data_IF_714566910451
#
_entry.id   IF_714566910451
#
_cell.length_a   1.000
_cell.length_b   1.000
_cell.length_c   1.000
_cell.angle_alpha   90.00
_cell.angle_beta   90.00
_cell.angle_gamma   90.00
#
_symmetry.space_group_name_H-M   'P 1'
#
loop_
_entity.id
_entity.type
_entity.pdbx_description
1 polymer ?
#
# COMPACT_ATOMS: atom_id res chain seq x y z
N UNK A 1 10.91 -17.98 -18.95
CA UNK A 1 11.02 -16.98 -18.39
C UNK A 1 12.07 -15.99 -17.95
N UNK A 2 12.64 -14.72 -18.49
CA UNK A 2 13.64 -14.26 -18.48
C UNK A 2 13.84 -13.78 -16.93
N UNK A 3 14.72 -14.51 -15.66
CA UNK A 3 14.97 -13.56 -14.69
C UNK A 3 14.82 -12.08 -14.41
N UNK A 4 15.14 -11.54 -15.24
CA UNK A 4 15.22 -10.02 -15.29
C UNK A 4 14.37 -9.33 -14.28
N UNK A 5 14.62 -8.92 -13.29
CA UNK A 5 13.81 -8.81 -11.74
C UNK A 5 12.88 -6.95 -12.58
N UNK A 6 11.77 -7.64 -12.13
CA UNK A 6 10.65 -6.45 -13.13
C UNK A 6 10.78 -5.08 -11.91
N UNK A 7 11.33 -4.03 -12.47
CA UNK A 7 11.18 -2.72 -11.54
C UNK A 7 9.60 -1.89 -11.73
N UNK A 8 8.83 -1.67 -10.68
CA UNK A 8 7.24 -0.97 -11.13
C UNK A 8 7.77 0.70 -11.17
N UNK A 9 9.23 0.61 -10.35
CA UNK A 9 8.94 2.47 -10.53
C UNK A 9 8.88 2.90 -11.62
N UNK A 10 9.45 2.18 -12.71
CA UNK A 10 9.90 2.32 -14.16
C UNK A 10 8.50 2.56 -15.24
N UNK A 11 7.55 2.58 -14.36
CA UNK A 11 6.24 2.58 -15.56
C UNK A 11 5.18 3.55 -14.63
N UNK A 12 5.11 4.58 -14.86
CA UNK A 12 4.09 5.63 -14.32
C UNK A 12 2.72 5.03 -13.90
N UNK A 13 2.02 4.24 -15.13
CA UNK A 13 0.49 3.28 -14.06
C UNK A 13 0.53 2.71 -13.44
N UNK A 14 2.16 2.39 -13.29
CA UNK A 14 1.82 1.49 -11.84
C UNK A 14 2.69 2.01 -10.73
N UNK A 15 3.00 3.22 -10.58
CA UNK A 15 3.03 4.31 -9.59
C UNK A 15 1.57 4.87 -9.47
N UNK A 16 1.06 4.82 -10.36
CA UNK A 16 -0.45 5.68 -9.93
C UNK A 16 -1.32 4.61 -9.16
N UNK A 17 -1.20 3.12 -9.81
CA UNK A 17 -2.01 1.99 -9.33
C UNK A 17 -1.38 1.83 -7.76
N UNK A 18 -0.31 2.26 -7.73
CA UNK A 18 0.35 1.67 -6.51
C UNK A 18 -0.71 2.63 -5.25
N UNK A 19 -0.34 4.35 -5.89
CA UNK A 19 -0.70 5.09 -4.76
C UNK A 19 -2.39 5.12 -4.73
N UNK A 20 -3.32 4.49 -5.60
CA UNK A 20 -5.02 4.69 -5.63
C UNK A 20 -4.87 3.18 -4.74
N UNK A 21 -4.00 1.82 -4.75
CA UNK A 21 -4.30 1.28 -3.63
C UNK A 21 -3.79 1.22 -2.35
N UNK A 22 -2.63 2.74 -1.98
CA UNK A 22 -2.24 2.85 -0.71
C UNK A 22 -3.32 3.91 -0.30
N UNK A 23 -3.65 4.99 -0.80
CA UNK A 23 -4.44 5.98 -0.73
C UNK A 23 -6.58 5.05 -0.25
N UNK A 24 -6.82 4.79 -1.05
CA UNK A 24 -7.88 4.48 -1.25
C UNK A 24 -8.17 3.39 -0.69
N UNK A 25 -7.54 2.82 0.72
CA UNK A 25 -7.44 1.93 1.88
C UNK A 25 -7.46 2.05 3.25
N UNK A 26 -8.14 2.01 4.12
CA UNK A 26 -8.53 1.51 5.23
C UNK A 26 -7.89 0.63 6.20
N UNK A 27 -7.26 -0.14 5.38
CA UNK A 27 -6.99 -1.24 6.05
C UNK A 27 -5.13 -1.52 6.13
N UNK A 28 -4.89 -2.14 6.80
CA UNK A 28 -3.08 -1.94 6.93
C UNK A 28 -2.41 -3.31 7.54
N UNK A 29 -1.19 -3.28 7.20
CA UNK A 29 -0.08 -4.58 7.65
C UNK A 29 0.29 -4.59 9.35
N UNK A 30 0.58 -5.60 10.13
CA UNK A 30 0.95 -5.07 11.31
C UNK A 30 2.19 -6.45 11.46
N UNK A 31 2.94 -6.55 12.15
CA UNK A 31 4.23 -7.18 12.21
C UNK A 31 4.15 -8.05 13.55
N UNK A 32 3.38 -9.02 13.97
CA UNK A 32 3.36 -9.64 15.32
C UNK A 32 4.63 -10.10 15.41
N UNK A 33 5.25 -9.36 16.72
CA UNK A 33 6.48 -10.37 16.86
C UNK A 33 6.45 -11.26 17.90
N UNK A 34 5.48 -11.24 18.36
CA UNK A 34 5.15 -12.95 18.92
C UNK A 34 5.44 -14.10 18.49
N UNK A 35 4.38 -14.18 17.05
CA UNK A 35 4.09 -14.90 16.20
C UNK A 35 5.04 -15.14 14.85
N UNK A 36 5.83 -13.93 15.22
CA UNK A 36 6.88 -13.78 13.72
C UNK A 36 6.44 -13.94 12.56
N UNK A 37 4.81 -12.88 12.69
CA UNK A 37 4.18 -13.22 11.17
C UNK A 37 3.83 -12.04 10.68
N UNK A 38 3.56 -11.56 9.56
CA UNK A 38 2.54 -10.08 9.49
C UNK A 38 1.09 -10.56 9.43
N UNK A 39 0.60 -10.08 10.36
CA UNK A 39 -1.13 -10.31 10.36
C UNK A 39 -1.86 -9.05 9.84
N UNK A 40 -2.92 -9.39 9.29
CA UNK A 40 -3.86 -8.50 8.75
C UNK A 40 -4.99 -7.00 9.61
N UNK A 41 -4.24 -6.21 9.46
CA UNK A 41 -5.65 -5.33 10.41
C UNK A 41 -6.45 -4.39 9.51
N UNK A 42 -7.94 -4.53 9.26
CA UNK A 42 -9.04 -4.53 8.45
C UNK A 42 -9.65 -5.39 7.77
N UNK A 43 -10.02 -5.49 6.15
CA UNK A 43 -10.52 -6.00 5.15
C UNK A 43 -9.58 -6.96 4.47
N UNK A 44 -9.71 -7.99 4.48
CA UNK A 44 -8.64 -9.09 3.50
C UNK A 44 -8.44 -8.68 2.03
N UNK A 45 -9.75 -7.97 1.52
CA UNK A 45 -9.15 -7.04 0.12
C UNK A 45 -7.84 -6.39 -0.32
N UNK A 46 -8.82 -5.31 0.87
CA UNK A 46 -8.06 -4.06 1.17
C UNK A 46 -6.39 -4.70 1.58
N UNK A 47 -6.26 -5.24 2.34
CA UNK A 47 -5.50 -5.72 3.25
C UNK A 47 -4.51 -6.30 1.88
N UNK A 48 -4.41 -7.16 0.95
CA UNK A 48 -3.96 -7.36 -0.07
C UNK A 48 -3.30 -6.55 -1.13
N UNK A 49 -3.96 -5.05 -0.91
CA UNK A 49 -3.55 -4.62 -1.87
C UNK A 49 -2.31 -3.31 -0.83
N UNK A 50 -2.70 -3.46 0.24
CA UNK A 50 -1.26 -2.97 1.44
C UNK A 50 -0.22 -4.06 1.05
N UNK A 51 -0.10 -5.30 0.83
CA UNK A 51 0.90 -6.02 0.39
C UNK A 51 0.85 -6.21 -0.81
N UNK A 52 0.14 -5.89 -1.63
CA UNK A 52 0.93 -5.34 -3.32
C UNK A 52 1.81 -3.86 -3.49
N UNK A 53 1.23 -2.85 -2.82
CA UNK A 53 1.90 -1.72 -2.74
C UNK A 53 3.16 -1.77 -1.75
N UNK A 54 3.64 -2.97 -1.11
CA UNK A 54 4.96 -3.49 -0.48
C UNK A 54 5.24 -4.02 -0.83
N UNK A 55 5.17 -4.72 -2.04
CA UNK A 55 6.20 -5.51 -2.70
C UNK A 55 6.51 -4.83 -4.56
N UNK A 56 5.60 -3.94 -4.90
CA UNK A 56 5.83 -3.09 -5.86
C UNK A 56 6.91 -2.33 -5.70
N UNK A 57 7.38 -1.29 -4.56
CA UNK A 57 8.08 -0.79 -4.08
C UNK A 57 8.44 0.57 -5.17
N UNK A 58 7.29 1.27 -5.95
CA UNK A 58 7.14 2.11 -7.16
C UNK A 58 8.11 3.50 -6.72
N UNK A 59 8.49 3.55 -5.38
CA UNK A 59 9.37 4.61 -5.17
C UNK A 59 11.03 4.27 -4.60
N UNK A 60 11.15 2.65 -5.11
CA UNK A 60 12.41 2.06 -4.75
C UNK A 60 13.00 2.69 -3.06
N UNK A 61 12.62 2.66 -2.60
CA UNK A 61 12.67 2.79 -0.96
C UNK A 61 13.66 2.10 -0.76
N UNK A 62 14.76 1.84 0.11
CA UNK A 62 15.97 1.23 1.04
C UNK A 62 15.19 0.73 2.36
N UNK A 63 14.72 -0.51 2.07
CA UNK A 63 14.26 -0.96 3.19
C UNK A 63 15.10 -1.92 3.74
N UNK A 64 16.56 -2.05 3.51
CA UNK A 64 17.31 -3.16 4.01
C UNK A 64 17.51 -2.87 5.74
N UNK A 65 17.35 -2.29 5.62
CA UNK A 65 17.38 -1.41 7.61
C UNK A 65 16.26 -1.29 8.57
N UNK A 66 15.26 -1.74 7.80
CA UNK A 66 14.18 -2.00 8.50
C UNK A 66 13.86 -2.98 9.60
N UNK A 67 13.27 -2.96 10.20
CA UNK A 67 12.24 -3.95 11.29
C UNK A 67 11.60 -4.24 10.87
N UNK A 68 11.20 -5.62 10.56
CA UNK A 68 9.59 -6.10 10.65
C UNK A 68 8.70 -5.51 10.74
N UNK A 69 8.66 -4.78 12.11
CA UNK A 69 7.11 -3.71 11.83
C UNK A 69 7.32 -2.75 11.13
N UNK A 70 8.97 -2.37 11.11
CA UNK A 70 8.44 -0.66 10.18
C UNK A 70 8.23 -1.18 8.74
N UNK A 71 8.93 -2.64 8.06
CA UNK A 71 8.81 -3.21 7.22
C UNK A 71 7.34 -3.44 6.08
N UNK A 72 6.15 -3.31 7.58
CA UNK A 72 5.14 -3.79 7.59
C UNK A 72 4.17 -2.74 6.33
N UNK A 73 4.33 -1.54 6.52
CA UNK A 73 4.27 -0.14 6.22
C UNK A 73 5.07 0.85 5.71
N UNK A 74 6.36 0.48 5.02
CA UNK A 74 7.30 1.01 4.44
C UNK A 74 6.87 2.08 3.29
N UNK A 75 6.52 1.21 2.29
CA UNK A 75 6.05 1.30 1.21
C UNK A 75 5.13 2.29 1.21
N UNK A 76 3.79 2.37 2.11
CA UNK A 76 2.53 2.52 2.12
C UNK A 76 2.13 4.19 3.01
N UNK A 77 3.58 4.12 3.72
CA UNK A 77 3.27 5.38 4.39
C UNK A 77 3.91 6.92 3.68
N UNK A 78 5.27 5.74 2.66
CA UNK A 78 5.78 7.19 1.83
C UNK A 78 4.56 7.14 1.00
N UNK A 79 4.04 6.96 0.69
CA UNK A 79 2.61 7.34 -0.32
C UNK A 79 1.69 7.94 0.50
N UNK A 80 1.31 7.77 1.76
CA UNK A 80 0.09 8.38 2.31
C UNK A 80 1.32 9.86 2.33
N UNK A 81 2.59 9.76 2.99
CA UNK A 81 3.08 11.04 3.39
C UNK A 81 2.82 12.31 2.05
N UNK A 82 2.61 11.70 0.84
CA UNK A 82 2.82 12.81 -0.40
C UNK A 82 1.71 13.28 -0.72
N UNK A 83 0.62 12.91 0.13
CA UNK A 83 -1.04 13.67 -0.13
C UNK A 83 -1.82 13.69 1.32
N UNK A 84 -2.70 14.69 0.87
CA UNK A 84 -3.47 14.81 2.25
C UNK A 84 -4.59 14.59 1.92
N UNK A 85 -5.21 13.35 2.69
CA UNK A 85 -6.25 12.91 2.86
C UNK A 85 -7.31 13.44 3.32
N UNK A 86 -8.17 14.13 2.55
CA UNK A 86 -9.21 15.23 3.02
C UNK A 86 -10.66 14.52 3.55
N UNK A 87 -10.77 13.31 2.89
CA UNK A 87 -12.02 12.33 3.65
C UNK A 87 -12.07 11.29 2.50
N UNK A 88 -13.09 9.82 2.69
CA UNK A 88 -13.57 8.56 1.97
C UNK A 88 -14.84 9.33 1.76
N UNK A 89 -15.10 8.76 0.50
CA UNK A 89 -16.48 8.45 -0.26
C UNK A 89 -16.29 6.91 0.31
N UNK A 90 -17.10 6.59 1.18
CA UNK A 90 -17.41 5.31 1.76
C UNK A 90 -17.81 4.52 0.49
N UNK A 91 -17.52 2.96 0.79
CA UNK A 91 -18.28 1.97 -0.22
C UNK A 91 -19.57 1.64 0.06
N UNK A 92 -20.02 2.13 -0.96
CA UNK A 92 -22.00 1.68 -1.16
C UNK A 92 -21.93 0.86 -2.19
N UNK A 93 -23.18 -0.27 -1.15
CA UNK A 93 -23.52 -1.47 -2.31
C UNK A 93 -23.99 -1.40 -3.83
N UNK A 94 -24.38 0.04 -4.00
CA UNK A 94 -25.68 0.97 -4.76
C UNK A 94 -24.33 1.31 -5.87
N UNK A 95 -23.38 1.85 -5.36
CA UNK A 95 -22.37 2.15 -6.28
C UNK A 95 -21.32 1.07 -6.80
N UNK A 96 -21.38 -0.08 -5.60
CA UNK A 96 -19.93 -1.00 -5.69
C UNK A 96 -18.55 -0.40 -5.91
N UNK A 97 -18.62 0.65 -5.16
CA UNK A 97 -16.70 1.68 -5.10
C UNK A 97 -16.82 2.44 -3.90
N UNK A 98 -15.75 2.32 -3.56
CA UNK A 98 -14.83 3.29 -2.88
C UNK A 98 -14.25 4.41 -3.49
N UNK A 99 -13.82 5.67 -2.78
CA UNK A 99 -12.71 6.58 -3.58
C UNK A 99 -12.79 7.57 -2.35
N UNK A 100 -11.34 8.41 -2.93
CA UNK A 100 -11.22 9.24 -1.53
C UNK A 100 -10.48 10.11 -2.43
N UNK A 101 -10.87 11.63 -1.66
CA UNK A 101 -10.48 13.06 -2.30
C UNK A 101 -9.24 13.43 -1.17
N UNK A 102 -7.61 13.74 -2.10
CA UNK A 102 -6.64 14.17 -1.91
C UNK A 102 -6.35 15.35 -2.24
N UNK A 103 -5.70 16.21 -1.76
CA UNK A 103 -4.60 17.49 -1.73
C UNK A 103 -3.32 16.75 -1.76
N UNK A 104 -2.63 17.71 -2.74
CA UNK A 104 -0.88 18.15 -2.60
C UNK A 104 -0.62 19.25 -1.57
#
# INVERSE_FOLDING_TARGET
FNEAKFNCSQRSGLVELAECAALCNDSSLDYNDTKKIFEKVGEATETALTVLVEKMNVYNTDKSRLSPQELAMASNTIIRQKYNKEFTLEFSRDRKSMSIYVSN
#
